data_IF_813867456465
#
_entry.id   IF_813867456465
#
_cell.length_a   1.000
_cell.length_b   1.000
_cell.length_c   1.000
_cell.angle_alpha   90.00
_cell.angle_beta   90.00
_cell.angle_gamma   90.00
#
_symmetry.space_group_name_H-M   'P 1'
#
loop_
_entity.id
_entity.type
_entity.pdbx_description
1 polymer ?
#
# COMPACT_ATOMS: atom_id res chain seq x y z
N UNK A 1 -11.84 -19.00 0.79
CA UNK A 1 -11.63 -17.43 0.96
C UNK A 1 -10.32 -17.57 -0.16
N UNK A 2 -10.09 -16.78 -0.77
CA UNK A 2 -9.31 -16.17 -2.04
C UNK A 2 -8.20 -16.06 -0.62
N UNK A 3 -6.48 -16.95 -1.49
CA UNK A 3 -5.93 -17.01 -0.80
C UNK A 3 -5.17 -15.27 -0.77
N UNK A 4 -5.32 -14.26 0.04
CA UNK A 4 -5.36 -12.86 0.29
C UNK A 4 -3.57 -12.80 0.59
N UNK A 5 -2.82 -11.98 -0.06
CA UNK A 5 -1.66 -11.40 -0.02
C UNK A 5 -1.95 -11.00 1.43
N UNK A 6 -0.59 -10.87 2.37
CA UNK A 6 -0.28 -11.50 3.66
C UNK A 6 -0.68 -9.34 4.28
N UNK A 7 -0.45 -8.70 3.32
CA UNK A 7 -0.66 -7.10 4.00
C UNK A 7 -2.22 -6.50 3.67
N UNK A 8 -3.27 -7.00 2.50
CA UNK A 8 -4.81 -6.82 2.28
C UNK A 8 -5.11 -7.95 3.57
N UNK A 9 -4.75 -8.81 3.95
CA UNK A 9 -5.28 -9.56 4.72
C UNK A 9 -5.49 -9.22 6.07
N UNK A 10 -4.11 -8.19 6.64
CA UNK A 10 -4.24 -7.22 7.78
C UNK A 10 -5.10 -6.61 7.30
N UNK A 11 -5.17 -5.92 6.72
CA UNK A 11 -6.21 -4.50 6.48
C UNK A 11 -7.26 -4.83 6.23
N UNK A 12 -7.87 -6.06 5.86
CA UNK A 12 -9.13 -6.90 6.48
C UNK A 12 -9.77 -7.16 7.64
N UNK A 13 -8.41 -7.98 8.27
CA UNK A 13 -8.74 -8.22 9.42
C UNK A 13 -8.84 -6.55 10.44
N UNK A 14 -8.11 -5.65 10.67
CA UNK A 14 -8.25 -4.79 11.39
C UNK A 14 -10.05 -3.83 10.78
N UNK A 15 -9.94 -4.02 9.56
CA UNK A 15 -11.13 -3.34 9.10
C UNK A 15 -12.62 -4.30 9.74
N UNK A 16 -12.38 -5.70 9.84
CA UNK A 16 -13.61 -6.35 10.26
C UNK A 16 -14.07 -5.41 11.35
N UNK A 17 -15.53 -5.65 11.31
CA UNK A 17 -16.63 -4.71 12.10
C UNK A 17 -16.71 -3.53 12.15
N UNK A 18 -16.14 -3.21 10.80
CA UNK A 18 -16.63 -1.35 10.67
C UNK A 18 -17.19 -1.44 9.98
N UNK A 19 -18.83 -2.00 9.59
CA UNK A 19 -19.48 -2.42 8.81
C UNK A 19 -20.47 -0.49 8.25
N UNK A 20 -19.95 -0.26 7.24
CA UNK A 20 -20.87 1.07 6.87
C UNK A 20 -19.89 2.02 6.70
N UNK A 21 -18.69 1.98 6.91
CA UNK A 21 -17.26 2.54 6.24
C UNK A 21 -16.69 2.25 5.21
N UNK A 22 -16.25 3.62 4.43
CA UNK A 22 -16.07 3.93 3.17
C UNK A 22 -14.55 4.10 3.23
N UNK A 23 -13.99 2.95 2.18
CA UNK A 23 -12.52 2.53 2.03
C UNK A 23 -12.56 2.93 0.43
N UNK A 24 -11.40 3.66 0.01
CA UNK A 24 -10.51 3.90 -1.19
C UNK A 24 -9.05 3.30 -1.30
N UNK A 25 -9.56 2.00 -2.25
CA UNK A 25 -8.42 1.33 -2.56
C UNK A 25 -7.55 1.95 -4.26
N UNK A 26 -6.49 2.70 -3.53
CA UNK A 26 -5.79 3.21 -4.73
C UNK A 26 -4.41 2.41 -5.64
N UNK A 27 -4.30 1.47 -6.87
CA UNK A 27 -3.94 0.95 -7.15
C UNK A 27 -4.27 -0.48 -6.77
N UNK A 28 -5.65 -0.60 -6.91
CA UNK A 28 -6.56 -1.53 -6.45
C UNK A 28 -6.35 -3.00 -7.26
N UNK A 29 -5.93 -3.00 -8.36
CA UNK A 29 -4.97 -4.16 -9.20
C UNK A 29 -6.55 -5.30 -9.05
N UNK A 30 -6.76 -6.62 -9.04
CA UNK A 30 -7.97 -6.74 -9.45
C UNK A 30 -9.14 -7.00 -8.61
N UNK A 31 -8.79 -6.24 -7.55
CA UNK A 31 -9.84 -5.68 -6.65
C UNK A 31 -10.26 -6.72 -5.46
N UNK A 32 -9.33 -7.64 -5.13
CA UNK A 32 -8.83 -8.31 -4.36
C UNK A 32 -9.42 -8.48 -2.48
N UNK A 33 -8.94 -6.60 -2.23
CA UNK A 33 -9.32 -6.46 -0.76
C UNK A 33 -10.90 -5.97 -0.97
N UNK A 34 -10.98 -4.87 -1.94
CA UNK A 34 -12.37 -4.74 -2.37
C UNK A 34 -13.44 -5.93 -2.11
N UNK A 35 -13.25 -7.00 -2.81
CA UNK A 35 -13.95 -8.15 -2.95
C UNK A 35 -14.06 -8.88 -0.94
N UNK A 36 -12.67 -8.84 -0.55
CA UNK A 36 -12.96 -9.07 0.60
C UNK A 36 -14.12 -8.22 1.78
N UNK A 37 -13.64 -6.86 1.65
CA UNK A 37 -14.23 -6.12 2.29
C UNK A 37 -15.70 -6.25 2.72
N UNK A 38 -16.05 -5.85 1.08
CA UNK A 38 -17.53 -6.30 0.77
C UNK A 38 -18.09 -7.68 1.41
N UNK A 39 -17.60 -8.85 1.11
CA UNK A 39 -18.13 -9.96 1.71
C UNK A 39 -17.98 -10.50 3.29
N UNK A 40 -16.86 -9.59 4.13
CA UNK A 40 -16.91 -10.38 5.01
C UNK A 40 -17.47 -8.68 6.19
N UNK A 41 -17.09 -7.78 5.79
CA UNK A 41 -17.83 -6.61 6.76
C UNK A 41 -18.96 -5.95 6.20
N UNK A 42 -19.26 -6.01 5.05
CA UNK A 42 -20.12 -4.80 4.82
C UNK A 42 -19.85 -3.68 4.19
N UNK A 43 -18.74 -3.42 4.06
CA UNK A 43 -17.78 -2.11 3.78
C UNK A 43 -17.82 -1.57 2.37
N UNK A 44 -18.12 0.02 2.27
CA UNK A 44 -18.26 0.28 0.95
C UNK A 44 -16.68 0.59 0.68
N UNK A 45 -16.19 -0.53 -0.18
CA UNK A 45 -15.05 -0.29 -0.83
C UNK A 45 -14.99 0.38 -2.19
N UNK A 46 -14.09 1.14 -2.81
CA UNK A 46 -14.18 1.78 -3.92
C UNK A 46 -12.90 1.51 -4.87
N UNK A 47 -12.56 1.30 -6.01
CA UNK A 47 -10.99 1.36 -6.54
C UNK A 47 -10.70 2.27 -7.65
N UNK A 48 -9.34 2.68 -7.37
CA UNK A 48 -8.68 3.36 -8.67
C UNK A 48 -7.82 2.51 -9.24
N UNK A 49 -7.79 2.16 -10.52
CA UNK A 49 -6.62 1.49 -11.34
C UNK A 49 -6.20 1.97 -12.73
N UNK A 50 -5.24 2.17 -12.58
CA UNK A 50 -4.45 2.91 -14.23
C UNK A 50 -4.92 1.26 -15.24
N UNK A 51 -4.64 0.36 -14.98
CA UNK A 51 -4.93 -0.57 -15.82
C UNK A 51 -6.21 -1.14 -16.53
N UNK A 52 -6.60 -1.12 -17.25
CA UNK A 52 -7.67 -1.24 -18.41
C UNK A 52 -8.31 -2.91 -18.36
N UNK A 53 -7.33 -3.29 -17.92
CA UNK A 53 -7.62 -4.89 -17.91
C UNK A 53 -7.95 -5.43 -16.59
N UNK A 54 -7.54 -4.70 -15.40
CA UNK A 54 -8.03 -4.86 -14.16
C UNK A 54 -9.04 -4.15 -13.77
N UNK A 55 -9.39 -3.18 -14.32
CA UNK A 55 -10.66 -2.56 -14.15
C UNK A 55 -11.51 -3.46 -14.75
N UNK A 56 -11.80 -3.99 -15.97
CA UNK A 56 -12.59 -4.71 -16.25
C UNK A 56 -12.90 -6.08 -15.10
N UNK A 57 -11.12 -6.67 -15.29
CA UNK A 57 -11.73 -7.67 -13.72
C UNK A 57 -12.17 -7.63 -12.72
N UNK A 58 -12.46 -6.19 -12.11
CA UNK A 58 -13.13 -5.52 -10.61
C UNK A 58 -14.62 -5.38 -11.25
N UNK A 59 -14.96 -4.92 -12.89
CA UNK A 59 -16.20 -4.91 -12.85
C UNK A 59 -16.74 -5.65 -12.93
N UNK A 60 -16.23 -7.25 -13.33
CA UNK A 60 -17.22 -8.51 -13.82
C UNK A 60 -16.95 -9.09 -12.44
N UNK A 61 -16.85 -8.77 -11.20
CA UNK A 61 -16.85 -9.29 -9.92
C UNK A 61 -17.97 -8.27 -9.37
N UNK A 62 -18.50 -7.19 -9.90
CA UNK A 62 -19.40 -6.35 -9.12
C UNK A 62 -18.71 -5.57 -7.94
N UNK A 63 -17.71 -4.94 -8.63
CA UNK A 63 -17.09 -4.02 -7.78
C UNK A 63 -16.78 -2.89 -8.14
N UNK A 64 -17.07 -1.96 -7.36
CA UNK A 64 -17.03 -0.22 -7.87
C UNK A 64 -15.40 0.40 -8.02
N UNK A 65 -15.29 0.34 -9.65
CA UNK A 65 -14.11 0.60 -9.59
C UNK A 65 -13.97 2.06 -10.32
N UNK A 66 -13.05 2.67 -10.98
CA UNK A 66 -12.64 4.07 -11.85
C UNK A 66 -11.45 3.67 -12.04
N UNK A 67 -11.25 3.74 -13.70
CA UNK A 67 -10.39 3.87 -14.10
C UNK A 67 -9.53 5.04 -14.13
N UNK A 68 -7.99 5.22 -13.62
CA UNK A 68 -7.53 6.39 -13.43
C UNK A 68 -6.45 6.18 -12.76
N UNK A 69 -5.24 7.48 -12.95
CA UNK A 69 -4.17 7.53 -12.22
C UNK A 69 -4.44 7.94 -10.98
N UNK A 70 -3.11 7.42 -9.85
CA UNK A 70 -3.51 7.90 -8.52
C UNK A 70 -2.75 9.28 -8.38
N UNK A 71 -1.44 9.38 -9.17
CA UNK A 71 -1.13 10.42 -9.28
C UNK A 71 -1.50 12.23 -9.38
N UNK A 72 -2.73 11.93 -10.97
CA UNK A 72 -3.39 13.00 -10.89
C UNK A 72 -4.77 13.00 -10.28
N UNK A 73 -5.33 12.03 -10.22
CA UNK A 73 -7.07 11.84 -9.91
C UNK A 73 -7.39 11.94 -8.59
N UNK A 74 -6.43 11.66 -7.43
CA UNK A 74 -6.72 11.53 -6.19
C UNK A 74 -7.05 12.99 -5.80
N UNK A 75 -6.58 14.40 -6.53
CA UNK A 75 -6.79 15.61 -6.49
C UNK A 75 -8.27 16.06 -6.48
N UNK A 76 -9.19 14.93 -7.59
CA UNK A 76 -10.53 15.18 -8.11
C UNK A 76 -10.99 14.97 -6.31
N UNK A 77 -11.01 14.24 -6.23
CA UNK A 77 -11.42 13.41 -4.34
C UNK A 77 -11.83 14.70 -3.85
N UNK A 78 -12.99 14.65 -2.76
CA UNK A 78 -12.99 15.72 -1.79
C UNK A 78 -12.03 14.96 -0.44
N UNK A 79 -12.00 16.23 0.68
CA UNK A 79 -11.59 15.95 1.80
C UNK A 79 -12.47 15.13 2.45
N UNK A 80 -12.00 14.39 3.03
CA UNK A 80 -12.14 13.22 4.28
C UNK A 80 -13.72 12.30 3.66
N UNK A 81 -13.52 12.71 2.70
CA UNK A 81 -14.51 11.34 1.32
C UNK A 81 -14.37 10.12 1.86
N UNK A 82 -13.44 9.64 2.91
CA UNK A 82 -13.32 8.33 3.04
C UNK A 82 -13.21 7.98 4.34
N UNK A 83 -13.49 6.89 4.77
CA UNK A 83 -12.90 7.09 6.23
C UNK A 83 -11.55 6.00 6.44
N UNK A 84 -11.12 5.77 5.25
CA UNK A 84 -9.70 4.65 4.79
C UNK A 84 -9.14 4.66 3.49
N UNK A 85 -8.19 5.01 3.19
CA UNK A 85 -7.38 4.79 1.71
C UNK A 85 -6.42 3.62 2.27
N UNK A 86 -6.00 3.65 1.07
CA UNK A 86 -5.44 2.14 0.79
C UNK A 86 -4.73 2.37 0.00
N UNK A 87 -2.93 2.30 0.07
CA UNK A 87 -2.34 2.06 -1.33
C UNK A 87 -1.19 1.46 -0.67
N UNK A 88 -1.44 -0.19 -1.46
CA UNK A 88 -0.38 -1.56 -1.41
C UNK A 88 0.40 -2.17 -2.42
N UNK A 89 1.52 -1.42 -2.09
CA UNK A 89 2.61 -2.16 -3.01
C UNK A 89 2.29 -0.89 -4.21
N UNK A 90 1.79 0.22 -4.05
CA UNK A 90 2.03 0.81 -5.02
C UNK A 90 2.78 2.28 -5.56
N UNK A 91 2.91 3.16 -3.56
CA UNK A 91 3.72 3.66 -3.65
C UNK A 91 4.96 3.72 -3.95
N UNK A 92 5.93 2.58 -4.48
CA UNK A 92 7.08 2.85 -5.15
C UNK A 92 6.75 2.69 -7.19
N UNK A 93 5.89 2.89 -7.46
CA UNK A 93 5.75 2.85 -8.76
C UNK A 93 5.00 4.30 -9.28
N UNK A 94 4.48 5.17 -8.06
CA UNK A 94 4.32 6.58 -8.10
C UNK A 94 5.33 7.58 -8.53
N UNK A 95 4.88 8.88 -9.51
CA UNK A 95 5.59 9.79 -9.42
C UNK A 95 6.57 10.06 -8.61
N UNK A 96 5.32 10.98 -7.99
CA UNK A 96 5.47 11.73 -6.70
C UNK A 96 5.18 11.10 -5.50
N UNK A 97 5.73 9.97 -4.38
CA UNK A 97 4.91 9.21 -3.43
C UNK A 97 4.77 10.42 -1.99
N UNK A 98 5.49 11.51 -1.85
CA UNK A 98 5.32 12.76 -1.36
C UNK A 98 3.71 12.95 -1.49
N UNK A 99 3.44 13.98 -2.55
CA UNK A 99 2.32 13.93 -2.88
C UNK A 99 1.06 12.71 -2.94
N UNK A 100 1.60 12.10 -3.13
CA UNK A 100 0.63 10.86 -2.73
C UNK A 100 0.19 10.83 -1.53
N UNK A 101 0.81 10.59 -0.84
CA UNK A 101 1.04 10.54 0.77
C UNK A 101 -0.01 11.47 1.21
N UNK A 102 0.16 12.89 0.56
CA UNK A 102 -0.47 14.02 1.21
C UNK A 102 -2.47 13.98 0.55
N UNK A 103 -2.65 13.39 -0.40
CA UNK A 103 -3.49 13.21 -1.32
C UNK A 103 -4.09 12.31 -0.48
N UNK A 104 -3.74 11.09 -0.02
CA UNK A 104 -4.15 9.77 0.92
C UNK A 104 -4.61 10.23 2.36
N UNK A 105 -4.33 11.13 2.90
CA UNK A 105 -4.27 11.74 4.39
C UNK A 105 -5.22 13.05 4.14
N UNK A 106 -5.54 13.59 2.91
CA UNK A 106 -6.62 14.23 2.65
C UNK A 106 -7.64 13.79 2.29
N UNK A 107 -8.15 12.94 1.77
CA UNK A 107 -9.25 12.02 0.34
C UNK A 107 -9.45 11.12 2.14
N UNK A 108 -8.64 10.53 2.68
CA UNK A 108 -8.83 9.35 3.86
C UNK A 108 -8.47 9.96 5.35
N UNK A 109 -9.51 9.99 6.20
CA UNK A 109 -9.41 9.79 7.58
C UNK A 109 -7.82 9.00 8.20
N UNK A 110 -7.95 8.15 8.16
CA UNK A 110 -6.92 7.21 8.05
C UNK A 110 -6.39 6.70 6.57
N UNK A 111 -4.99 6.16 6.69
CA UNK A 111 -4.43 5.88 5.44
C UNK A 111 -3.94 4.45 5.73
N UNK A 112 -4.02 3.14 4.71
CA UNK A 112 -2.63 2.52 4.94
C UNK A 112 -2.02 2.35 3.78
N UNK A 113 -0.70 1.68 4.12
CA UNK A 113 0.45 1.64 2.51
C UNK A 113 1.33 0.49 3.41
N UNK A 114 1.33 -0.09 1.95
CA UNK A 114 2.48 -1.20 2.13
C UNK A 114 3.62 -0.86 1.06
N UNK A 115 4.68 -1.57 1.11
CA UNK A 115 5.49 -1.32 -0.07
C UNK A 115 6.59 -2.41 0.50
N UNK A 116 7.44 -2.35 -0.40
CA UNK A 116 8.44 -3.38 -0.50
C UNK A 116 9.57 -2.90 0.31
N UNK A 117 10.13 -3.64 1.11
CA UNK A 117 11.50 -2.69 2.19
C UNK A 117 12.86 -2.96 1.40
N UNK A 118 13.09 -2.18 0.38
CA UNK A 118 14.83 -2.31 -0.64
C UNK A 118 15.77 -2.03 0.53
N UNK A 119 15.97 -1.51 1.81
CA UNK A 119 16.60 -1.95 2.94
C UNK A 119 17.22 -3.73 3.75
N UNK A 120 15.99 -4.01 3.37
CA UNK A 120 16.00 -5.86 4.02
C UNK A 120 17.43 -6.44 3.32
N UNK A 121 18.47 -7.34 4.50
CA UNK A 121 19.57 -7.78 4.11
C UNK A 121 20.14 -8.20 3.19
N UNK A 122 19.51 -9.17 2.59
CA UNK A 122 19.30 -9.93 1.40
C UNK A 122 19.53 -8.89 -0.06
N UNK A 123 18.93 -7.76 0.12
CA UNK A 123 19.09 -6.65 -0.88
C UNK A 123 20.32 -6.15 -0.32
N UNK A 124 20.62 -5.21 0.42
CA UNK A 124 22.38 -4.98 0.96
C UNK A 124 23.26 -5.95 0.84
N UNK A 125 23.55 -6.92 1.10
CA UNK A 125 24.64 -8.40 0.99
C UNK A 125 24.55 -8.31 -1.04
N UNK A 126 23.63 -8.53 -1.56
CA UNK A 126 23.41 -8.44 -2.70
C UNK A 126 24.11 -7.31 -3.46
N UNK A 127 23.66 -6.39 -3.17
CA UNK A 127 24.50 -4.85 -3.96
C UNK A 127 26.27 -5.00 -3.09
N UNK A 128 26.49 -5.20 -2.02
CA UNK A 128 27.47 -4.76 -1.33
C UNK A 128 28.66 -5.66 -1.71
N UNK A 129 28.25 -7.39 -2.14
CA UNK A 129 28.89 -8.34 -2.36
C UNK A 129 29.35 -8.68 -3.55
N UNK A 130 27.90 -8.65 -4.47
CA UNK A 130 27.73 -9.13 -6.13
C UNK A 130 27.62 -7.48 -6.61
N UNK A 131 27.66 -6.35 -6.23
CA UNK A 131 27.25 -5.48 -7.03
C UNK A 131 26.27 -5.36 -8.02
N UNK A 132 24.86 -5.88 -8.09
CA UNK A 132 23.85 -6.55 -8.70
C UNK A 132 23.18 -5.98 -7.74
N UNK A 133 21.54 -5.74 -8.98
CA UNK A 133 20.62 -5.39 -8.18
C UNK A 133 20.08 -6.77 -8.00
N UNK A 134 19.47 -7.42 -7.27
CA UNK A 134 18.85 -8.68 -6.73
C UNK A 134 17.83 -9.03 -7.23
N UNK A 135 17.14 -9.66 -7.20
CA UNK A 135 16.13 -10.53 -7.59
C UNK A 135 15.38 -11.37 -6.58
N UNK A 136 14.36 -10.63 -5.94
CA UNK A 136 13.64 -11.89 -4.18
C UNK A 136 13.28 -11.80 -4.29
N UNK A 137 12.39 -12.66 -3.34
CA UNK A 137 10.59 -12.31 -3.20
C UNK A 137 9.78 -10.82 -3.58
N UNK A 138 10.56 -10.17 -2.71
CA UNK A 138 10.03 -8.34 -2.31
C UNK A 138 10.56 -7.65 -3.41
N UNK A 139 11.39 -7.87 -4.89
CA UNK A 139 11.79 -7.60 -6.10
C UNK A 139 11.86 -8.73 -6.99
N UNK A 140 10.66 -9.09 -7.58
CA UNK A 140 10.56 -10.14 -7.92
C UNK A 140 10.88 -9.87 -9.70
N UNK A 141 11.25 -9.41 -10.05
CA UNK A 141 11.49 -8.66 -11.41
C UNK A 141 12.71 -8.02 -11.54
N UNK A 142 13.35 -8.37 -12.54
CA UNK A 142 15.26 -7.20 -13.02
C UNK A 142 14.67 -5.95 -12.64
N UNK A 143 15.76 -5.29 -12.94
CA UNK A 143 15.93 -3.76 -12.77
C UNK A 143 15.50 -3.49 -13.67
N UNK A 144 15.50 -3.90 -15.15
CA UNK A 144 15.09 -3.51 -16.36
C UNK A 144 13.66 -3.59 -16.74
N UNK A 145 12.64 -4.72 -16.01
CA UNK A 145 11.52 -4.84 -16.37
C UNK A 145 10.26 -4.69 -14.93
N UNK A 146 10.69 -3.67 -13.49
CA UNK A 146 10.36 -3.09 -12.82
C UNK A 146 9.24 -2.01 -13.06
N UNK A 147 8.45 -2.28 -12.91
CA UNK A 147 7.45 -0.52 -12.54
C UNK A 147 8.04 0.03 -11.32
N UNK A 148 8.71 -0.45 -9.87
CA UNK A 148 9.54 0.15 -9.30
C UNK A 148 10.34 1.42 -9.49
N UNK A 149 10.22 2.44 -9.89
CA UNK A 149 10.98 4.30 -9.94
C UNK A 149 11.98 4.48 -8.36
N UNK A 150 11.04 3.97 -7.28
CA UNK A 150 11.81 4.44 -6.12
C UNK A 150 11.62 3.43 -5.36
N UNK A 151 12.48 3.30 -4.95
CA UNK A 151 13.30 2.27 -3.91
C UNK A 151 12.93 2.84 -2.31
N UNK A 152 11.93 2.10 -1.59
CA UNK A 152 11.73 2.89 -0.73
C UNK A 152 12.34 1.22 0.88
N UNK A 153 12.59 2.56 2.23
CA UNK A 153 13.10 1.57 3.09
C UNK A 153 12.09 2.32 4.53
N UNK A 154 12.29 1.06 5.25
CA UNK A 154 11.09 1.18 6.29
C UNK A 154 11.65 2.45 7.08
N UNK A 155 13.27 3.46 6.92
CA UNK A 155 13.48 4.47 7.77
C UNK A 155 13.06 6.19 6.40
N UNK A 156 13.25 5.21 5.36
CA UNK A 156 12.91 6.82 4.57
C UNK A 156 11.39 7.08 4.33
N UNK A 157 10.62 6.01 4.21
CA UNK A 157 9.58 6.32 4.56
C UNK A 157 8.98 7.01 6.25
N UNK A 158 9.45 6.23 7.39
CA UNK A 158 9.19 7.19 8.92
C UNK A 158 9.53 8.35 8.54
N UNK A 159 10.50 8.94 7.34
CA UNK A 159 11.23 10.63 7.31
C UNK A 159 10.39 10.89 6.84
N UNK A 160 9.83 10.63 5.95
CA UNK A 160 8.89 11.17 4.76
C UNK A 160 7.34 11.88 5.74
N UNK A 161 7.01 10.26 6.47
CA UNK A 161 5.47 10.68 6.88
C UNK A 161 6.00 11.58 8.42
N UNK A 162 6.99 11.52 9.17
CA UNK A 162 7.45 13.00 9.57
C UNK A 162 7.37 13.61 9.14
N UNK A 163 8.05 14.62 7.97
CA UNK A 163 8.26 15.51 7.06
C UNK A 163 7.00 15.99 6.69
N UNK A 164 5.71 15.41 6.37
CA UNK A 164 4.79 15.60 6.01
C UNK A 164 3.34 15.64 7.13
N UNK A 165 3.91 15.57 8.56
CA UNK A 165 3.05 15.81 9.87
C UNK A 165 2.01 14.67 10.07
N UNK A 166 2.45 13.32 9.16
CA UNK A 166 1.85 12.19 9.28
C UNK A 166 1.82 11.63 10.75
N UNK A 167 0.83 11.54 11.42
CA UNK A 167 0.80 10.02 12.53
C UNK A 167 0.65 8.99 11.94
N UNK A 168 2.39 8.24 12.64
CA UNK A 168 2.02 6.41 12.21
C UNK A 168 1.10 6.26 13.57
N UNK A 169 0.06 5.50 13.34
CA UNK A 169 -0.65 4.73 14.37
C UNK A 169 0.20 3.73 14.81
N UNK A 170 -0.06 2.70 13.54
CA UNK A 170 0.18 1.57 13.66
C UNK A 170 1.37 0.91 12.24
N UNK A 171 1.79 -0.27 12.56
CA UNK A 171 3.25 -0.73 11.83
C UNK A 171 2.75 -2.41 11.88
N UNK A 172 3.17 -2.58 10.27
CA UNK A 172 3.81 -4.46 10.74
C UNK A 172 4.61 -4.85 9.54
N UNK A 173 5.76 -5.40 9.89
CA UNK A 173 6.88 -6.08 9.08
C UNK A 173 6.73 -7.17 8.42
N UNK A 174 6.71 -7.85 7.78
CA UNK A 174 6.37 -9.33 7.00
C UNK A 174 8.06 -10.10 6.43
N UNK A 175 8.24 -11.22 6.50
CA UNK A 175 9.46 -11.54 6.22
C UNK A 175 8.83 -13.26 6.03
N UNK A 176 9.74 -13.70 5.00
CA UNK A 176 9.05 -15.36 4.57
C UNK A 176 7.59 -15.31 5.00
N UNK A 177 6.92 -14.31 4.43
CA UNK A 177 5.18 -14.52 4.50
C UNK A 177 4.71 -14.06 5.77
N UNK A 178 5.27 -13.99 7.05
CA UNK A 178 5.22 -13.98 8.07
C UNK A 178 5.26 -12.56 8.67
N UNK A 179 4.06 -12.23 9.34
CA UNK A 179 4.71 -11.14 10.35
C UNK A 179 5.65 -11.05 11.73
N UNK A 180 6.66 -10.23 11.96
CA UNK A 180 7.49 -9.98 12.53
C UNK A 180 7.72 -9.04 13.34
N UNK A 181 8.40 -8.85 14.24
CA UNK A 181 8.17 -7.47 15.51
C UNK A 181 9.32 -6.79 15.02
N UNK A 182 8.97 -5.52 15.59
CA UNK A 182 9.28 -4.47 15.29
C UNK A 182 10.91 -4.27 15.30
N UNK A 183 11.88 -4.64 16.58
CA UNK A 183 13.27 -4.41 16.86
C UNK A 183 14.21 -4.82 15.07
N UNK A 184 14.66 -4.03 14.77
CA UNK A 184 15.44 -4.06 13.65
C UNK A 184 14.79 -4.35 12.36
N UNK A 185 13.63 -3.86 12.03
CA UNK A 185 12.79 -4.64 10.85
C UNK A 185 13.45 -3.12 9.68
N UNK A 186 13.80 -2.79 9.96
CA UNK A 186 14.36 -1.83 8.36
C UNK A 186 15.46 -2.71 7.67
N UNK A 187 16.58 -4.16 8.64
CA UNK A 187 17.08 -4.86 8.36
C UNK A 187 15.96 -6.11 7.89
N UNK A 188 15.72 -6.64 8.66
CA UNK A 188 14.71 -8.07 8.83
C UNK A 188 13.46 -7.90 8.07
N UNK A 189 12.94 -7.18 7.81
CA UNK A 189 11.53 -6.89 7.07
C UNK A 189 11.76 -6.80 5.32
N UNK A 190 11.14 -8.38 4.86
CA UNK A 190 11.32 -7.83 3.41
C UNK A 190 10.04 -6.50 2.88
N UNK A 191 9.01 -6.68 3.75
CA UNK A 191 7.68 -5.90 3.52
C UNK A 191 7.15 -4.79 4.84
N UNK A 192 6.92 -3.90 4.61
CA UNK A 192 6.30 -2.75 5.42
C UNK A 192 5.23 -2.45 5.25
N UNK A 193 4.24 -2.31 6.53
CA UNK A 193 2.83 -1.68 6.39
C UNK A 193 2.60 -0.86 7.80
N UNK A 194 1.91 0.15 7.24
CA UNK A 194 1.91 1.70 8.15
C UNK A 194 0.41 1.99 8.24
N UNK A 195 0.11 2.04 9.04
CA UNK A 195 -1.61 2.59 9.38
C UNK A 195 -0.95 4.48 10.05
N UNK A 196 -1.35 5.19 9.21
CA UNK A 196 -1.53 6.35 9.25
C UNK A 196 -2.44 7.60 9.70
N UNK A 197 -2.43 8.87 10.49
CA UNK A 197 -3.27 10.00 10.42
C UNK A 197 -2.73 11.11 10.16
N UNK A 198 -3.57 11.46 9.45
CA UNK A 198 -3.28 13.09 9.43
C UNK A 198 -2.87 14.15 10.88
N UNK A 199 -1.56 14.60 11.28
CA UNK A 199 -1.29 15.47 12.14
C UNK A 199 -2.94 16.58 12.29
N UNK A 200 -3.30 16.84 13.53
CA UNK A 200 -3.85 18.06 13.76
C UNK A 200 -3.28 18.72 13.78
N UNK A 201 -3.35 19.76 12.49
CA UNK A 201 -3.07 21.16 12.45
C UNK A 201 -3.75 21.84 13.07
#
# INVERSE_FOLDING_TARGET
MADLRFDLAVIARELNGNSGKRVLDVGCGDGALMAALRDQSGIDARGIEINSELVEKCVSRGLSVVQGDADTDLADYPDKAFDYTVLCQTLPTSTRPDRILDELLRVGERAFVSFANFAHWRTRSALMFGGKMPVTQALPVSWYATQNIHHVTVEDFCALAKEKGARIERRWFFSGGREIGTPGANWRAEFAMFELSGGLN
#
